data_IF_334419088464
#
_entry.id   IF_334419088464
#
_cell.length_a   1.000
_cell.length_b   1.000
_cell.length_c   1.000
_cell.angle_alpha   90.00
_cell.angle_beta   90.00
_cell.angle_gamma   90.00
#
_symmetry.space_group_name_H-M   'P 1'
#
loop_
_entity.id
_entity.type
_entity.pdbx_description
1 polymer ?
#
# COMPACT_ATOMS: atom_id res chain seq x y z
N UNK A 1 -16.88 65.41 -14.98
CA UNK A 1 -18.25 64.71 -15.49
C UNK A 1 -18.38 62.94 -15.00
N UNK A 2 -18.70 62.55 -13.62
CA UNK A 2 -19.71 61.92 -13.51
C UNK A 2 -20.38 61.26 -14.43
N UNK A 3 -19.94 59.85 -13.67
CA UNK A 3 -21.21 58.92 -14.16
C UNK A 3 -21.39 57.88 -13.49
N UNK A 4 -22.07 57.28 -12.89
CA UNK A 4 -22.52 56.53 -11.50
C UNK A 4 -23.09 55.52 -12.64
N UNK A 5 -22.70 53.94 -11.53
CA UNK A 5 -23.41 52.87 -11.90
C UNK A 5 -23.83 52.14 -10.22
N UNK A 6 -25.17 52.41 -10.39
CA UNK A 6 -25.98 51.56 -9.80
C UNK A 6 -25.55 50.05 -8.97
N UNK A 7 -25.88 49.59 -7.76
CA UNK A 7 -25.58 48.72 -7.35
C UNK A 7 -26.95 48.43 -6.69
N UNK A 8 -27.58 46.88 -7.55
CA UNK A 8 -28.48 45.92 -6.97
C UNK A 8 -28.87 45.17 -5.86
N UNK A 9 -29.15 45.91 -5.17
CA UNK A 9 -29.41 44.97 -3.63
C UNK A 9 -30.99 44.41 -3.73
N UNK A 10 -30.63 42.73 -3.45
CA UNK A 10 -31.92 41.85 -3.38
C UNK A 10 -31.51 41.51 -1.95
N UNK A 11 -33.19 41.78 -1.29
CA UNK A 11 -33.42 41.84 -0.38
C UNK A 11 -34.69 41.11 0.00
N UNK A 12 -34.84 40.02 0.12
CA UNK A 12 -35.98 39.00 1.08
C UNK A 12 -35.14 37.49 1.36
N UNK A 13 -35.96 37.22 2.59
CA UNK A 13 -36.55 37.58 3.81
C UNK A 13 -36.77 36.27 4.50
N UNK A 14 -36.80 36.38 5.80
CA UNK A 14 -37.18 35.57 7.16
C UNK A 14 -38.32 35.05 6.92
N UNK A 15 -38.09 33.27 7.41
CA UNK A 15 -38.95 32.70 8.24
C UNK A 15 -38.08 31.72 9.24
N UNK A 16 -39.27 31.29 10.13
CA UNK A 16 -38.83 30.99 11.14
C UNK A 16 -38.76 30.04 12.21
N UNK A 17 -38.25 28.81 12.73
CA UNK A 17 -38.67 28.18 13.91
C UNK A 17 -39.57 27.24 13.70
N UNK A 18 -38.69 25.96 13.87
CA UNK A 18 -39.04 24.83 14.58
C UNK A 18 -38.22 24.24 15.49
N UNK A 19 -38.67 24.06 16.70
CA UNK A 19 -37.43 23.47 17.91
C UNK A 19 -38.13 22.33 18.19
N UNK A 20 -37.33 21.52 17.95
CA UNK A 20 -36.94 20.53 19.36
C UNK A 20 -36.11 19.94 20.19
N UNK A 21 -35.84 20.07 20.97
CA UNK A 21 -34.71 20.31 22.39
C UNK A 21 -34.37 18.88 22.01
N UNK A 22 -33.00 19.12 21.72
CA UNK A 22 -31.97 17.87 21.87
C UNK A 22 -30.84 18.47 22.95
N UNK A 23 -30.42 18.23 23.91
CA UNK A 23 -29.35 18.64 24.72
C UNK A 23 -28.44 18.84 24.56
N UNK A 24 -27.33 19.77 24.52
CA UNK A 24 -26.06 19.98 23.88
C UNK A 24 -25.43 18.90 24.12
N UNK A 25 -25.32 17.63 23.65
CA UNK A 25 -24.29 16.52 23.56
C UNK A 25 -22.92 17.54 22.93
N UNK A 26 -22.34 17.57 23.80
CA UNK A 26 -20.57 17.54 22.99
C UNK A 26 -20.20 17.01 22.19
N UNK A 27 -20.67 17.83 20.71
CA UNK A 27 -19.84 17.23 19.84
C UNK A 27 -18.45 16.94 19.95
N UNK A 28 -17.98 15.73 20.71
CA UNK A 28 -16.34 15.25 20.35
C UNK A 28 -16.15 15.51 18.74
N UNK A 29 -15.43 16.28 18.43
CA UNK A 29 -14.87 16.31 17.04
C UNK A 29 -14.13 14.81 17.20
N UNK A 30 -14.65 13.67 16.50
CA UNK A 30 -14.36 12.55 16.33
C UNK A 30 -12.95 12.88 14.79
N UNK A 31 -12.07 13.58 15.27
CA UNK A 31 -10.58 13.71 14.84
C UNK A 31 -10.28 12.35 14.24
N UNK A 32 -10.66 11.33 13.22
CA UNK A 32 -10.20 10.29 12.76
C UNK A 32 -8.61 10.62 12.01
N UNK A 33 -7.68 10.73 12.59
CA UNK A 33 -6.90 10.72 12.02
C UNK A 33 -6.14 9.47 11.27
N UNK A 34 -6.44 9.94 10.28
CA UNK A 34 -6.96 8.80 8.84
C UNK A 34 -5.45 8.94 8.13
N UNK A 35 -4.27 9.52 8.66
CA UNK A 35 -3.42 9.92 8.00
C UNK A 35 -2.13 9.19 8.51
N UNK A 36 -2.07 8.41 9.63
CA UNK A 36 -0.46 7.37 9.65
C UNK A 36 -0.63 6.39 8.84
N UNK A 37 0.34 6.04 7.59
CA UNK A 37 0.38 5.02 6.95
C UNK A 37 0.65 3.54 7.92
N UNK A 38 -0.63 2.49 7.47
CA UNK A 38 -1.13 1.35 8.18
C UNK A 38 0.05 0.43 8.23
N UNK A 39 0.74 0.46 7.15
CA UNK A 39 1.90 -1.03 7.24
C UNK A 39 2.80 -0.26 8.02
N UNK A 40 3.28 -0.96 9.71
CA UNK A 40 3.66 -0.92 10.42
C UNK A 40 5.08 -2.00 10.32
N UNK A 41 6.34 -1.77 10.36
CA UNK A 41 7.51 -2.56 10.28
C UNK A 41 7.80 -2.29 11.72
N UNK A 42 8.72 -3.55 12.48
CA UNK A 42 9.09 -3.60 13.48
C UNK A 42 10.45 -4.29 14.04
N UNK A 43 10.69 -4.17 12.89
CA UNK A 43 12.34 -5.00 12.75
C UNK A 43 13.23 -4.57 11.79
N UNK A 44 14.13 -5.45 11.84
CA UNK A 44 15.20 -5.69 10.99
C UNK A 44 14.89 -5.93 9.57
N UNK A 45 15.40 -5.44 8.59
CA UNK A 45 15.30 -5.58 7.26
C UNK A 45 16.82 -6.08 6.72
N UNK A 46 16.73 -7.34 5.90
CA UNK A 46 17.33 -8.66 5.49
C UNK A 46 17.53 -8.69 4.06
N UNK A 47 18.57 -9.30 3.67
CA UNK A 47 18.34 -9.67 2.17
C UNK A 47 18.13 -11.48 2.19
N UNK A 48 17.16 -12.07 2.04
CA UNK A 48 16.59 -13.18 1.42
C UNK A 48 17.19 -13.43 0.53
N UNK A 49 18.18 -14.66 0.39
CA UNK A 49 18.85 -15.81 -0.67
C UNK A 49 18.11 -16.43 -1.22
N UNK A 50 16.90 -17.28 -0.64
CA UNK A 50 16.72 -18.06 -0.71
C UNK A 50 15.53 -19.26 -0.06
N UNK A 51 14.83 -18.92 0.59
CA UNK A 51 14.09 -19.30 1.49
C UNK A 51 13.10 -19.37 0.58
N UNK A 52 12.64 -20.70 0.56
CA UNK A 52 11.61 -21.15 0.40
C UNK A 52 10.57 -21.31 0.81
N UNK A 53 9.06 -21.20 -0.02
CA UNK A 53 8.10 -21.57 0.75
C UNK A 53 7.14 -22.38 -0.53
N UNK A 54 6.24 -23.05 0.08
CA UNK A 54 4.94 -23.85 -0.43
C UNK A 54 3.74 -23.57 -0.58
N UNK A 55 2.91 -21.82 -1.48
CA UNK A 55 1.59 -22.00 -1.36
C UNK A 55 1.02 -22.66 -2.32
N UNK A 56 -0.19 -23.33 -1.71
CA UNK A 56 -1.31 -24.10 -2.61
C UNK A 56 -0.66 -25.15 -3.78
N UNK A 57 0.81 -25.80 -3.27
CA UNK A 57 1.60 -26.82 -4.05
C UNK A 57 2.28 -25.99 -5.10
N UNK A 58 2.69 -24.71 -5.16
CA UNK A 58 3.56 -23.64 -5.58
C UNK A 58 4.97 -23.45 -4.69
N UNK A 59 5.97 -24.13 -5.14
CA UNK A 59 7.04 -23.80 -4.22
C UNK A 59 7.44 -22.29 -5.03
N UNK A 60 8.30 -21.65 -4.63
CA UNK A 60 8.95 -20.70 -4.72
C UNK A 60 9.84 -19.85 -3.65
N UNK A 61 10.43 -18.74 -3.88
CA UNK A 61 11.42 -18.04 -2.82
C UNK A 61 10.25 -16.65 -2.32
N UNK A 62 10.56 -16.93 -1.14
CA UNK A 62 9.84 -16.37 0.08
C UNK A 62 10.74 -15.57 1.00
N UNK A 63 9.98 -14.62 1.28
CA UNK A 63 10.53 -13.73 2.76
C UNK A 63 10.47 -14.57 3.86
N UNK A 64 11.04 -14.15 5.06
CA UNK A 64 10.85 -15.51 6.10
C UNK A 64 9.21 -15.08 6.63
N UNK A 65 8.83 -15.86 7.52
CA UNK A 65 8.14 -15.67 8.10
C UNK A 65 7.38 -14.44 8.83
N UNK A 66 6.52 -13.77 8.82
CA UNK A 66 6.64 -12.66 9.44
C UNK A 66 7.17 -11.19 8.51
N UNK A 67 7.45 -11.33 7.28
CA UNK A 67 8.42 -10.71 7.12
C UNK A 67 7.44 -9.76 5.23
N UNK A 68 7.92 -9.31 5.07
CA UNK A 68 7.20 -8.77 3.41
C UNK A 68 8.30 -8.17 3.05
N UNK A 69 8.27 -8.44 1.52
CA UNK A 69 9.10 -7.86 0.14
C UNK A 69 9.14 -6.29 0.10
N UNK A 70 10.00 -5.89 0.34
CA UNK A 70 10.13 -4.39 0.34
C UNK A 70 10.95 -3.97 -0.56
N UNK A 71 11.83 -4.84 -1.85
CA UNK A 71 12.46 -5.00 -2.55
C UNK A 71 13.02 -6.22 -3.21
N UNK A 72 13.44 -6.24 -4.72
CA UNK A 72 13.70 -7.52 -5.17
C UNK A 72 14.72 -6.92 -5.99
N UNK A 73 15.95 -8.22 -5.85
CA UNK A 73 17.05 -8.26 -7.30
C UNK A 73 16.29 -9.49 -8.20
N UNK A 74 15.93 -9.85 -9.12
CA UNK A 74 14.81 -10.69 -9.63
C UNK A 74 16.11 -11.41 -9.95
N UNK A 75 16.85 -11.38 -11.11
CA UNK A 75 18.07 -11.85 -11.77
C UNK A 75 18.34 -13.17 -11.22
N UNK A 76 19.06 -12.32 -9.36
CA UNK A 76 20.28 -13.17 -8.92
C UNK A 76 19.34 -13.77 -7.44
N UNK A 77 17.78 -14.11 -7.82
CA UNK A 77 17.00 -14.09 -7.13
C UNK A 77 16.98 -13.70 -5.36
N UNK A 78 17.12 -12.72 -5.09
CA UNK A 78 17.52 -12.34 -3.98
C UNK A 78 16.41 -11.27 -3.95
N UNK A 79 15.58 -10.70 -2.26
CA UNK A 79 14.19 -10.59 -1.65
C UNK A 79 15.00 -9.48 -0.78
N UNK A 80 14.64 -8.20 -0.60
CA UNK A 80 15.20 -7.44 0.63
C UNK A 80 13.87 -7.31 1.05
N UNK A 81 13.95 -8.40 2.60
CA UNK A 81 12.24 -8.55 3.32
C UNK A 81 12.34 -7.43 4.24
N UNK A 82 11.20 -6.68 4.98
CA UNK A 82 11.22 -6.11 6.24
C UNK A 82 10.28 -6.93 7.33
N UNK A 83 10.58 -6.90 8.85
CA UNK A 83 9.29 -7.26 9.42
C UNK A 83 8.57 -6.87 9.27
N UNK A 84 7.23 -7.49 9.24
CA UNK A 84 5.73 -6.59 9.65
C UNK A 84 5.62 -6.80 11.38
N UNK A 85 4.74 -5.71 11.72
CA UNK A 85 4.45 -5.67 12.83
C UNK A 85 3.55 -6.66 13.66
N UNK A 86 2.77 -7.67 12.57
CA UNK A 86 1.76 -8.18 12.45
C UNK A 86 0.88 -8.95 11.04
N UNK A 87 0.77 -9.87 11.00
CA UNK A 87 -0.11 -10.59 9.71
C UNK A 87 -0.84 -10.78 10.57
N UNK A 88 -2.10 -11.08 9.05
CA UNK A 88 -3.80 -11.69 9.13
C UNK A 88 -3.59 -13.04 8.21
N UNK A 89 -4.42 -13.91 8.73
CA UNK A 89 -3.99 -15.25 8.18
C UNK A 89 -2.99 -15.84 7.54
N UNK A 90 -3.01 -16.41 6.43
CA UNK A 90 -1.94 -17.32 6.60
C UNK A 90 -2.05 -17.00 5.24
N UNK A 91 -0.37 -17.63 4.28
CA UNK A 91 0.51 -16.70 2.96
C UNK A 91 -0.77 -17.95 1.90
N UNK A 92 -1.21 -17.09 0.41
CA UNK A 92 -2.29 -17.36 -0.46
C UNK A 92 -1.30 -17.00 -1.54
N UNK A 93 -2.19 -18.09 -2.46
CA UNK A 93 -1.02 -17.93 -4.20
C UNK A 93 -2.09 -17.20 -4.29
N UNK A 94 -1.73 -16.23 -5.24
CA UNK A 94 -2.08 -15.15 -6.63
C UNK A 94 -1.52 -15.75 -7.96
N UNK A 95 -2.47 -16.42 -8.51
CA UNK A 95 -2.27 -16.56 -10.21
C UNK A 95 -2.15 -15.67 -11.12
N UNK A 96 -2.74 -14.26 -11.02
CA UNK A 96 -3.48 -13.73 -11.98
C UNK A 96 -4.36 -12.20 -11.46
N UNK A 97 -4.00 -11.92 -10.54
CA UNK A 97 -4.22 -10.61 -10.03
C UNK A 97 -3.55 -9.38 -10.85
N UNK A 98 -4.27 -8.46 -11.59
CA UNK A 98 -3.67 -7.45 -11.86
C UNK A 98 -3.88 -6.25 -11.42
N UNK A 99 -3.06 -4.85 -11.50
CA UNK A 99 -3.43 -3.93 -11.23
C UNK A 99 -2.20 -2.86 -11.96
N UNK A 100 -2.63 -2.00 -12.74
CA UNK A 100 -1.50 -0.75 -12.77
C UNK A 100 -0.85 -1.41 -14.30
N UNK A 101 -1.10 -2.94 -14.60
CA UNK A 101 -0.39 -3.30 -16.05
C UNK A 101 0.42 -4.44 -15.17
N UNK A 102 0.61 -4.40 -14.19
CA UNK A 102 1.62 -5.14 -13.05
C UNK A 102 0.94 -6.63 -12.84
N UNK A 103 1.19 -7.85 -12.45
CA UNK A 103 0.79 -8.72 -11.55
C UNK A 103 1.07 -8.59 -10.03
N UNK A 104 -0.12 -8.34 -9.49
CA UNK A 104 -0.05 -7.67 -7.97
C UNK A 104 -1.15 -8.98 -7.22
N UNK A 105 -0.71 -8.76 -5.54
CA UNK A 105 -1.60 -9.28 -4.84
C UNK A 105 -3.19 -8.74 -4.72
N UNK A 106 -4.08 -9.33 -4.77
CA UNK A 106 -5.08 -8.28 -4.09
C UNK A 106 -5.17 -7.55 -3.00
N UNK A 107 -6.08 -6.12 -3.11
CA UNK A 107 -6.13 -5.34 -2.38
C UNK A 107 -6.12 -5.46 -1.01
N UNK A 108 -5.58 -4.63 -0.28
CA UNK A 108 -4.99 -5.17 1.05
C UNK A 108 -4.21 -5.58 1.17
N UNK A 109 -3.14 -6.76 0.71
CA UNK A 109 -2.49 -7.73 1.05
C UNK A 109 -0.79 -7.28 0.47
N UNK A 110 0.14 -7.79 0.71
CA UNK A 110 1.55 -7.25 0.30
C UNK A 110 1.86 -8.95 -0.73
N UNK A 111 3.06 -9.04 -1.01
CA UNK A 111 3.82 -9.70 -1.50
C UNK A 111 4.70 -10.03 -0.16
N UNK A 112 5.18 -11.43 -0.29
CA UNK A 112 5.64 -12.30 0.88
C UNK A 112 6.64 -13.24 -0.04
N UNK A 113 5.95 -13.39 -1.50
CA UNK A 113 7.31 -14.16 -1.87
C UNK A 113 6.89 -14.26 -3.68
N UNK A 114 7.85 -14.68 -4.58
CA UNK A 114 7.20 -15.00 -5.75
C UNK A 114 8.01 -16.14 -6.38
N UNK A 115 7.24 -16.88 -7.36
CA UNK A 115 7.78 -17.71 -8.48
C UNK A 115 7.90 -16.68 -9.60
N UNK A 116 8.97 -16.82 -10.07
CA UNK A 116 9.05 -15.54 -11.45
C UNK A 116 9.18 -16.30 -12.84
N UNK A 117 9.35 -17.37 -13.17
CA UNK A 117 9.12 -18.45 -14.18
C UNK A 117 7.68 -18.95 -14.67
N UNK A 118 6.32 -18.70 -13.19
CA UNK A 118 5.38 -18.86 -13.12
C UNK A 118 4.52 -17.62 -13.04
N UNK A 119 5.00 -16.56 -12.97
CA UNK A 119 4.44 -15.43 -12.62
C UNK A 119 3.63 -15.57 -11.18
N UNK A 120 3.50 -16.32 -10.58
CA UNK A 120 3.16 -16.81 -9.31
C UNK A 120 3.21 -16.03 -8.00
N UNK A 121 2.59 -14.87 -7.37
CA UNK A 121 2.81 -14.66 -6.12
C UNK A 121 2.55 -15.09 -4.60
N UNK A 122 3.09 -14.88 -3.85
CA UNK A 122 2.93 -15.43 -2.32
C UNK A 122 1.99 -14.41 -1.56
N UNK A 123 1.16 -14.30 -1.75
CA UNK A 123 0.44 -12.46 -1.25
C UNK A 123 -0.01 -12.90 0.50
N UNK A 124 0.14 -11.89 1.45
CA UNK A 124 -0.49 -11.93 2.77
C UNK A 124 -0.97 -10.28 2.79
N UNK A 125 -2.39 -10.61 3.83
CA UNK A 125 -2.77 -9.52 4.80
C UNK A 125 -1.70 -9.18 5.26
N UNK A 126 -1.10 -8.24 5.83
CA UNK A 126 -0.90 -7.40 7.20
C UNK A 126 -1.48 -7.44 8.12
N UNK A 127 -1.17 -7.43 9.56
CA UNK A 127 -2.16 -6.88 10.32
C UNK A 127 -2.66 -5.82 10.62
N UNK A 128 -2.03 -4.89 9.56
CA UNK A 128 -2.48 -3.68 9.57
C UNK A 128 -3.40 -3.15 8.10
N UNK A 129 -4.21 -2.22 8.22
CA UNK A 129 -4.38 -1.77 6.22
C UNK A 129 -3.44 -1.72 5.79
N UNK A 130 -3.98 -1.32 4.11
CA UNK A 130 -3.25 -0.65 2.93
C UNK A 130 -3.80 0.15 2.71
N UNK A 131 -3.52 1.91 2.97
CA UNK A 131 -4.11 2.79 2.87
C UNK A 131 -3.72 3.37 1.21
N UNK A 132 -2.79 2.87 0.39
CA UNK A 132 -2.46 3.69 -0.97
C UNK A 132 -1.53 3.20 -1.90
N UNK A 133 -1.39 2.61 -2.76
CA UNK A 133 -0.14 1.86 -3.85
C UNK A 133 -0.02 2.97 -4.96
N UNK A 134 1.60 3.01 -5.09
CA UNK A 134 1.84 3.82 -6.27
C UNK A 134 3.23 2.61 -6.79
N UNK A 135 2.89 3.06 -8.61
CA UNK A 135 3.75 2.51 -9.16
C UNK A 135 5.33 3.29 -9.16
N UNK A 136 6.28 2.19 -8.47
CA UNK A 136 7.93 2.60 -8.90
C UNK A 136 8.57 2.02 -9.86
N UNK A 137 9.52 2.95 -10.44
CA UNK A 137 10.36 2.14 -11.66
C UNK A 137 10.44 2.77 -12.65
N UNK A 138 10.40 4.57 -12.74
CA UNK A 138 11.03 5.55 -13.62
C UNK A 138 11.86 6.79 -12.86
N UNK A 139 12.93 6.90 -12.52
CA UNK A 139 13.85 5.72 -12.69
C UNK A 139 13.37 4.75 -11.47
N UNK A 140 13.77 3.32 -12.11
CA UNK A 140 13.40 2.39 -10.47
C UNK A 140 14.89 2.99 -9.04
N UNK A 141 13.90 3.25 -8.19
CA UNK A 141 14.68 3.38 -7.01
C UNK A 141 15.50 2.41 -6.57
N UNK A 142 16.62 2.39 -6.11
CA UNK A 142 17.49 1.25 -5.78
C UNK A 142 18.54 2.17 -4.88
N UNK A 143 18.83 0.39 -3.62
CA UNK A 143 19.84 0.71 -2.32
C UNK A 143 21.17 0.62 -3.13
N UNK A 144 21.85 0.51 -1.75
CA UNK A 144 23.26 0.43 -1.90
C UNK A 144 23.76 -0.92 -2.40
N UNK A 145 22.65 -2.15 -2.03
CA UNK A 145 22.77 -3.45 -3.02
C UNK A 145 22.11 -3.89 -4.58
N UNK A 146 22.25 -2.79 -5.17
CA UNK A 146 21.54 -2.42 -6.37
C UNK A 146 20.19 -3.08 -6.72
N UNK A 147 19.60 -2.83 -5.65
CA UNK A 147 18.16 -3.45 -5.72
C UNK A 147 17.12 -2.54 -5.78
N UNK A 148 15.87 -2.77 -7.03
CA UNK A 148 15.29 -2.11 -7.01
C UNK A 148 14.10 -2.14 -5.70
N UNK A 149 13.66 -1.12 -4.75
CA UNK A 149 13.18 -1.31 -3.76
C UNK A 149 12.03 -0.43 -3.80
N UNK A 150 11.08 -0.40 -2.81
CA UNK A 150 9.92 0.69 -2.75
C UNK A 150 10.17 1.45 -1.69
N UNK A 151 10.75 2.47 -2.28
CA UNK A 151 11.05 3.66 -1.45
C UNK A 151 12.10 3.96 -0.28
N UNK A 152 12.47 4.19 0.09
CA UNK A 152 13.83 4.31 1.36
C UNK A 152 13.37 4.13 2.57
N UNK A 153 12.26 2.71 2.40
CA UNK A 153 11.90 2.24 3.84
C UNK A 153 10.23 2.68 4.03
N UNK A 154 9.48 1.71 4.41
CA UNK A 154 8.61 2.18 4.99
C UNK A 154 6.73 1.44 3.75
N UNK A 155 7.05 1.08 3.13
CA UNK A 155 6.27 0.41 1.40
C UNK A 155 6.76 -0.88 1.41
N UNK A 156 6.26 -1.43 1.53
CA UNK A 156 5.82 -3.10 0.55
C UNK A 156 5.67 -3.35 -0.91
N UNK A 157 6.13 -4.38 -1.30
CA UNK A 157 5.91 -4.51 -2.57
C UNK A 157 4.49 -5.23 -2.57
N UNK A 158 3.46 -4.48 -3.32
CA UNK A 158 1.82 -5.67 -3.57
C UNK A 158 1.91 -5.98 -4.98
N UNK A 159 2.84 -5.48 -5.95
CA UNK A 159 3.26 -6.17 -7.12
C UNK A 159 4.21 -5.54 -8.09
N UNK A 160 4.39 -6.44 -8.88
CA UNK A 160 5.66 -6.36 -10.10
C UNK A 160 5.16 -6.53 -10.76
N UNK A 161 6.36 -5.98 -12.42
CA UNK A 161 6.52 -6.19 -13.82
C UNK A 161 7.91 -6.39 -13.78
N UNK A 162 8.22 -7.75 -14.14
CA UNK A 162 9.74 -7.94 -13.92
C UNK A 162 10.00 -7.48 -15.18
N UNK A 163 9.43 -7.81 -16.61
CA UNK A 163 9.97 -7.64 -17.70
C UNK A 163 10.58 -5.97 -17.94
N UNK A 164 9.50 -4.81 -17.02
CA UNK A 164 9.36 -3.66 -17.30
C UNK A 164 10.52 -3.25 -15.98
N UNK A 165 10.80 -3.61 -14.91
CA UNK A 165 11.36 -3.69 -13.46
C UNK A 165 10.21 -2.33 -12.84
N UNK A 166 9.03 -2.76 -12.78
CA UNK A 166 7.97 -1.96 -12.17
C UNK A 166 7.50 -2.54 -11.13
N UNK A 167 7.42 -1.67 -10.09
CA UNK A 167 6.91 -2.30 -8.45
C UNK A 167 5.90 -1.81 -8.49
N UNK A 168 4.84 -1.90 -8.07
CA UNK A 168 3.47 -1.41 -6.87
C UNK A 168 3.91 -1.41 -5.58
N UNK A 169 4.08 -0.13 -5.16
CA UNK A 169 4.33 -0.33 -3.58
C UNK A 169 3.65 0.56 -2.70
N UNK A 170 3.23 -0.45 -1.75
CA UNK A 170 1.98 -0.65 -0.63
C UNK A 170 2.48 0.52 0.59
N UNK A 171 1.38 0.97 0.99
CA UNK A 171 1.45 1.56 2.69
C UNK A 171 0.39 2.04 3.06
#
# INVERSE_FOLDING_TARGET
>A
MKSAFEAVLVLAAITVLGGCGGTPESVEEFDVELSKSSLSFTGWVVNDAGTQCTVNGSTMHCCPVGYAMIGAHVTNNVFKCAQLSSTSGARYLDTGTSRNGMHACPYGSVMVGMNTSKNHLACQAPGTAVVSEYVDGNPATTDSYPMHVCGAGGYAMSGINVGSNLYTCAR
#
